data_IF_367576880719
#
_entry.id   IF_367576880719
#
_cell.length_a   1.000
_cell.length_b   1.000
_cell.length_c   1.000
_cell.angle_alpha   90.00
_cell.angle_beta   90.00
_cell.angle_gamma   90.00
#
_symmetry.space_group_name_H-M   'P 1'
#
loop_
_entity.id
_entity.type
_entity.pdbx_description
1 polymer ?
#
# COMPACT_ATOMS: atom_id res chain seq x y z
N UNK A 1 -33.74 -1.83 -11.86
CA UNK A 1 -34.12 -3.07 -11.31
C UNK A 1 -32.79 -3.83 -12.25
N UNK A 2 -31.27 -3.44 -11.62
CA UNK A 2 -30.46 -3.98 -12.52
C UNK A 2 -29.85 -5.56 -12.00
N UNK A 3 -30.05 -5.93 -12.94
CA UNK A 3 -29.74 -7.81 -12.48
C UNK A 3 -28.51 -8.18 -12.67
N UNK A 4 -27.81 -8.10 -11.63
CA UNK A 4 -26.53 -8.49 -11.67
C UNK A 4 -26.38 -10.06 -11.38
N UNK A 5 -25.43 -10.63 -12.79
CA UNK A 5 -25.58 -12.06 -12.64
C UNK A 5 -24.53 -12.08 -11.31
N UNK A 6 -24.40 -13.52 -10.74
CA UNK A 6 -24.08 -13.96 -9.89
C UNK A 6 -21.97 -14.64 -10.31
N UNK A 7 -21.22 -14.05 -9.68
CA UNK A 7 -19.95 -14.56 -10.09
C UNK A 7 -19.72 -16.01 -10.23
N UNK A 8 -19.28 -16.86 -11.30
CA UNK A 8 -19.17 -17.75 -10.94
C UNK A 8 -18.16 -18.53 -9.49
N UNK A 9 -18.14 -18.72 -8.72
CA UNK A 9 -17.24 -19.61 -7.78
C UNK A 9 -16.06 -20.40 -8.46
N UNK A 10 -15.43 -19.77 -9.76
CA UNK A 10 -14.25 -20.53 -10.44
C UNK A 10 -13.09 -20.48 -9.25
N UNK A 11 -12.74 -21.78 -8.62
CA UNK A 11 -11.14 -21.59 -8.08
C UNK A 11 -10.27 -21.44 -9.37
N UNK A 12 -9.56 -20.85 -8.58
CA UNK A 12 -8.11 -20.32 -9.50
C UNK A 12 -7.50 -21.37 -10.51
N UNK A 13 -6.40 -21.24 -10.96
CA UNK A 13 -5.49 -21.84 -11.84
C UNK A 13 -4.30 -21.95 -11.25
N UNK A 14 -4.56 -23.66 -10.27
CA UNK A 14 -3.04 -23.64 -9.57
C UNK A 14 -1.71 -23.52 -10.46
N UNK A 15 -1.17 -23.65 -12.16
CA UNK A 15 -0.53 -23.20 -12.07
C UNK A 15 -0.19 -21.79 -12.52
N UNK A 16 -1.04 -20.73 -12.55
CA UNK A 16 -1.04 -19.45 -12.72
C UNK A 16 -0.68 -18.74 -10.75
N UNK A 17 -1.10 -19.64 -9.92
CA UNK A 17 -0.94 -19.34 -8.53
C UNK A 17 0.42 -19.41 -8.48
N UNK A 18 1.28 -20.50 -8.59
CA UNK A 18 2.65 -21.10 -8.80
C UNK A 18 3.55 -20.00 -9.00
N UNK A 19 2.72 -19.54 -10.63
CA UNK A 19 3.72 -18.39 -11.22
C UNK A 19 3.76 -16.98 -10.81
N UNK A 20 2.79 -17.04 -9.71
CA UNK A 20 2.16 -15.67 -9.09
C UNK A 20 3.20 -15.51 -7.92
N UNK A 21 3.18 -17.49 -6.90
CA UNK A 21 4.00 -17.41 -5.59
C UNK A 21 5.71 -17.18 -6.35
N UNK A 22 6.42 -17.53 -7.07
CA UNK A 22 7.43 -17.26 -7.82
C UNK A 22 7.69 -15.96 -7.63
N UNK A 23 6.92 -15.25 -8.62
CA UNK A 23 6.89 -13.52 -8.86
C UNK A 23 7.08 -12.67 -7.79
N UNK A 24 5.89 -13.55 -6.68
CA UNK A 24 6.43 -12.61 -5.03
C UNK A 24 7.14 -13.25 -4.51
N UNK A 25 8.18 -13.84 -4.68
CA UNK A 25 9.50 -14.01 -3.82
C UNK A 25 10.20 -12.95 -3.74
N UNK A 26 10.44 -12.37 -5.20
CA UNK A 26 10.80 -11.15 -5.14
C UNK A 26 10.54 -9.99 -3.93
N UNK A 27 11.60 -9.06 -3.23
CA UNK A 27 11.02 -8.13 -2.31
C UNK A 27 11.91 -7.04 -2.53
N UNK A 28 11.55 -6.21 -2.11
CA UNK A 28 12.13 -4.53 -2.20
C UNK A 28 13.28 -4.91 -1.76
N UNK A 29 14.22 -4.47 -1.88
CA UNK A 29 15.98 -4.61 -1.88
C UNK A 29 16.67 -5.95 -2.28
N UNK A 30 16.19 -6.55 -3.03
CA UNK A 30 16.81 -7.94 -3.92
C UNK A 30 16.95 -7.17 -5.04
N UNK A 31 18.69 -7.80 -5.57
CA UNK A 31 18.80 -7.08 -7.06
C UNK A 31 18.44 -9.01 -7.98
N UNK A 32 18.71 -9.65 -7.18
CA UNK A 32 18.43 -11.42 -7.91
C UNK A 32 18.56 -12.17 -7.02
N UNK A 33 17.61 -13.04 -7.32
CA UNK A 33 17.65 -14.46 -6.44
C UNK A 33 18.28 -16.04 -7.06
N UNK A 34 18.72 -16.29 -5.73
CA UNK A 34 19.24 -17.80 -6.43
C UNK A 34 18.09 -18.85 -6.57
N UNK A 35 18.25 -19.99 -7.27
CA UNK A 35 17.43 -21.46 -7.27
C UNK A 35 17.13 -21.74 -5.47
N UNK A 36 18.01 -21.50 -4.59
CA UNK A 36 17.88 -22.29 -3.28
C UNK A 36 17.46 -20.91 -2.62
N UNK A 37 17.39 -19.68 -2.84
CA UNK A 37 16.22 -18.93 -2.09
C UNK A 37 14.86 -18.72 -2.43
N UNK A 38 15.08 -18.61 -3.86
CA UNK A 38 13.41 -18.94 -3.98
C UNK A 38 13.18 -20.48 -3.87
N UNK A 39 13.65 -21.76 -3.53
CA UNK A 39 12.73 -23.10 -2.97
C UNK A 39 12.45 -22.39 -1.54
N UNK A 40 13.21 -21.80 -0.77
CA UNK A 40 13.48 -21.40 0.68
C UNK A 40 11.78 -20.38 0.92
N UNK A 41 11.83 -19.56 -0.21
CA UNK A 41 10.66 -18.61 0.18
C UNK A 41 9.16 -19.06 -0.29
N UNK A 42 9.51 -20.01 -1.80
CA UNK A 42 8.31 -20.14 -2.40
C UNK A 42 8.00 -21.44 -1.87
N UNK A 43 8.30 -22.28 -1.13
CA UNK A 43 7.98 -24.18 -0.89
C UNK A 43 7.68 -25.00 -1.66
N UNK A 44 7.90 -24.29 -2.83
CA UNK A 44 7.95 -24.96 -4.53
C UNK A 44 9.19 -25.35 -4.52
N UNK A 45 9.54 -27.09 -5.36
CA UNK A 45 10.81 -27.89 -5.32
C UNK A 45 11.35 -27.46 -6.65
N UNK A 46 12.09 -27.81 -6.53
CA UNK A 46 13.42 -27.11 -7.69
C UNK A 46 13.13 -26.95 -8.88
N UNK A 47 12.57 -28.75 -9.44
CA UNK A 47 12.06 -28.77 -10.80
C UNK A 47 10.79 -27.62 -11.10
N UNK A 48 9.72 -27.95 -10.51
CA UNK A 48 8.78 -26.88 -10.88
C UNK A 48 8.92 -25.40 -10.95
N UNK A 49 10.13 -24.86 -10.34
CA UNK A 49 10.30 -23.45 -10.16
C UNK A 49 11.29 -23.15 -11.67
N UNK A 50 11.99 -24.27 -12.19
CA UNK A 50 13.06 -23.96 -13.29
C UNK A 50 11.76 -23.93 -13.93
N UNK A 51 11.67 -24.94 -14.33
CA UNK A 51 10.07 -24.56 -15.36
C UNK A 51 9.45 -23.23 -15.26
N UNK A 52 8.63 -23.06 -14.63
CA UNK A 52 8.52 -21.60 -14.30
C UNK A 52 8.95 -20.05 -14.49
N UNK A 53 10.41 -20.82 -14.19
CA UNK A 53 11.42 -19.35 -14.89
C UNK A 53 11.93 -19.36 -16.27
N UNK A 54 11.72 -20.63 -16.88
CA UNK A 54 11.74 -20.82 -18.42
C UNK A 54 10.73 -20.24 -18.97
N UNK A 55 9.35 -20.53 -18.70
CA UNK A 55 8.16 -19.74 -19.10
C UNK A 55 8.27 -17.88 -18.82
N UNK A 56 8.46 -17.76 -17.27
CA UNK A 56 9.06 -16.15 -17.30
C UNK A 56 10.02 -15.53 -17.79
N UNK A 57 10.92 -16.36 -18.51
CA UNK A 57 12.49 -15.33 -19.11
C UNK A 57 11.56 -15.54 -20.54
N UNK A 58 10.76 -16.46 -21.03
CA UNK A 58 10.17 -16.20 -22.42
C UNK A 58 9.37 -15.21 -22.32
N UNK A 59 8.62 -14.47 -21.21
CA UNK A 59 8.27 -13.76 -21.30
C UNK A 59 8.75 -12.14 -20.98
N UNK A 60 9.53 -12.16 -20.44
CA UNK A 60 11.18 -10.81 -20.46
C UNK A 60 10.02 -10.74 -18.47
N UNK A 61 9.95 -11.51 -17.76
CA UNK A 61 9.50 -11.25 -16.36
C UNK A 61 10.42 -11.43 -15.66
N UNK A 62 11.59 -12.53 -15.86
CA UNK A 62 12.75 -12.68 -15.48
C UNK A 62 13.61 -12.87 -16.21
N UNK A 63 15.01 -12.37 -16.04
CA UNK A 63 16.22 -12.62 -16.74
C UNK A 63 17.20 -13.78 -15.53
N UNK A 64 17.74 -14.91 -16.37
CA UNK A 64 18.95 -15.64 -15.92
C UNK A 64 20.11 -14.85 -16.14
N UNK A 65 21.21 -14.63 -15.18
CA UNK A 65 21.82 -13.85 -15.08
C UNK A 65 23.52 -15.03 -15.43
N UNK A 66 24.33 -15.03 -15.88
CA UNK A 66 25.53 -15.38 -16.48
C UNK A 66 26.18 -16.90 -14.69
N UNK A 67 26.08 -16.61 -13.55
CA UNK A 67 25.68 -17.04 -12.50
C UNK A 67 24.57 -17.98 -12.31
N UNK A 68 23.90 -17.48 -12.80
CA UNK A 68 22.70 -18.64 -12.74
C UNK A 68 21.64 -18.21 -11.73
N UNK A 69 22.18 -16.86 -11.08
CA UNK A 69 20.37 -16.35 -10.36
C UNK A 69 19.46 -15.52 -11.23
N UNK A 70 18.69 -15.39 -11.02
CA UNK A 70 17.13 -15.14 -11.61
C UNK A 70 16.64 -13.03 -10.63
N UNK A 71 16.80 -12.39 -11.93
CA UNK A 71 16.14 -11.13 -11.73
C UNK A 71 15.10 -10.59 -12.43
N UNK A 72 14.37 -9.83 -11.91
CA UNK A 72 12.58 -9.02 -12.24
C UNK A 72 13.66 -8.44 -14.05
N UNK A 73 12.60 -8.66 -14.80
CA UNK A 73 13.32 -7.83 -16.22
C UNK A 73 11.68 -6.71 -16.49
N UNK A 74 11.82 -5.98 -17.55
CA UNK A 74 11.39 -5.24 -17.82
C UNK A 74 9.89 -5.37 -18.40
N UNK A 75 9.51 -6.75 -18.61
CA UNK A 75 8.17 -6.74 -18.56
C UNK A 75 6.87 -6.49 -17.57
N UNK A 76 7.96 -6.58 -16.09
CA UNK A 76 7.37 -5.83 -14.40
C UNK A 76 7.27 -4.36 -14.84
N UNK A 77 8.39 -3.60 -15.08
CA UNK A 77 7.84 -2.49 -15.67
C UNK A 77 7.40 -1.81 -16.32
N UNK A 78 7.13 -2.52 -17.34
CA UNK A 78 5.57 -2.01 -18.31
C UNK A 78 4.39 -2.51 -18.02
N UNK A 79 4.34 -3.26 -17.15
CA UNK A 79 2.88 -3.96 -16.14
C UNK A 79 2.78 -2.87 -15.07
N UNK A 80 3.98 -2.52 -14.57
CA UNK A 80 3.88 -0.98 -13.66
C UNK A 80 3.67 0.38 -14.10
N UNK A 81 3.93 0.63 -15.72
CA UNK A 81 3.59 1.78 -16.10
C UNK A 81 2.01 1.70 -16.72
N UNK A 82 1.30 0.42 -16.71
CA UNK A 82 0.21 0.60 -17.41
C UNK A 82 -0.52 0.67 -16.37
N UNK A 83 -0.36 -0.29 -15.03
CA UNK A 83 -0.76 0.18 -13.70
C UNK A 83 -0.93 1.46 -13.54
N UNK A 84 -0.18 2.35 -13.69
CA UNK A 84 0.01 3.80 -13.01
C UNK A 84 -1.25 4.46 -13.95
N UNK A 85 -0.51 4.31 -15.27
CA UNK A 85 -1.47 4.82 -16.13
C UNK A 85 -2.91 4.96 -16.31
N UNK A 86 -3.61 3.33 -15.77
CA UNK A 86 -5.01 3.46 -15.64
C UNK A 86 -5.18 3.56 -14.10
N UNK A 87 -4.59 4.42 -13.38
CA UNK A 87 -4.70 4.89 -11.94
C UNK A 87 -4.32 6.11 -11.96
N UNK A 88 -4.87 6.93 -12.17
CA UNK A 88 -4.52 8.39 -12.27
C UNK A 88 -4.48 9.05 -10.64
N UNK A 89 -4.51 8.02 -9.70
CA UNK A 89 -4.16 8.19 -8.49
C UNK A 89 -3.47 8.94 -8.31
N UNK A 90 -2.23 8.49 -8.88
CA UNK A 90 -0.83 9.35 -8.07
C UNK A 90 -0.81 10.95 -8.29
N UNK A 91 -1.39 11.94 -9.75
CA UNK A 91 -1.65 13.11 -9.37
C UNK A 91 -2.71 13.63 -7.91
N UNK A 92 -3.56 12.81 -7.47
CA UNK A 92 -4.35 13.02 -6.55
C UNK A 92 -3.69 12.83 -5.54
N UNK A 93 -2.92 11.85 -5.25
CA UNK A 93 -2.18 11.32 -3.84
C UNK A 93 -1.29 12.22 -3.40
N UNK A 94 -0.30 12.46 -4.29
CA UNK A 94 1.29 12.91 -4.04
C UNK A 94 1.06 14.60 -3.43
N UNK A 95 0.07 15.55 -4.21
CA UNK A 95 0.41 16.63 -3.61
C UNK A 95 -0.26 16.90 -2.09
N UNK A 96 -0.71 15.67 -1.57
CA UNK A 96 -1.52 15.69 -0.09
C UNK A 96 -0.59 15.31 0.50
N UNK A 97 0.68 14.07 -0.12
CA UNK A 97 1.38 13.64 0.99
C UNK A 97 2.55 14.61 0.67
N UNK A 98 2.90 15.65 0.42
CA UNK A 98 3.18 16.64 0.47
C UNK A 98 3.41 17.60 1.26
N UNK A 99 1.78 18.37 1.47
CA UNK A 99 1.57 19.33 1.80
C UNK A 99 1.60 18.58 3.37
N UNK A 100 1.06 16.64 3.89
CA UNK A 100 1.00 16.96 5.60
C UNK A 100 2.62 16.46 5.84
N UNK A 101 3.59 15.95 4.56
CA UNK A 101 5.14 16.02 5.46
C UNK A 101 5.65 17.35 5.88
N UNK A 102 5.59 18.55 4.73
CA UNK A 102 5.80 19.52 4.91
C UNK A 102 5.30 20.45 6.08
N UNK A 103 3.57 19.95 6.53
CA UNK A 103 2.97 20.91 7.52
C UNK A 103 3.38 19.59 9.05
N UNK A 104 3.29 19.02 8.99
CA UNK A 104 3.30 18.21 10.19
C UNK A 104 5.20 17.61 10.51
N UNK A 105 6.03 17.55 9.43
CA UNK A 105 7.37 17.18 9.34
C UNK A 105 7.46 15.95 9.72
N UNK A 106 6.68 15.10 9.57
CA UNK A 106 6.22 13.46 9.66
C UNK A 106 6.53 13.14 8.12
N UNK A 107 6.61 11.35 8.57
CA UNK A 107 6.60 10.86 6.61
C UNK A 107 5.04 10.80 6.47
N UNK A 108 4.90 11.05 5.44
CA UNK A 108 3.32 10.97 4.87
C UNK A 108 3.31 9.57 4.12
N UNK A 109 2.16 8.41 3.88
CA UNK A 109 1.97 7.64 2.99
C UNK A 109 0.86 7.28 2.42
N UNK A 110 0.88 6.45 1.83
CA UNK A 110 -0.46 5.90 0.97
C UNK A 110 -0.86 4.38 0.52
N UNK A 111 -1.33 4.06 1.83
CA UNK A 111 -1.56 2.18 2.04
C UNK A 111 -2.58 1.66 0.61
N UNK A 112 -2.35 1.04 0.31
CA UNK A 112 -3.81 0.23 -0.53
C UNK A 112 -3.78 -1.11 0.26
N UNK A 113 -5.06 -2.19 0.18
CA UNK A 113 -5.05 -3.05 0.84
C UNK A 113 -4.51 -4.16 -0.22
N UNK A 114 -3.70 -5.48 0.00
CA UNK A 114 -3.25 -6.39 -0.79
C UNK A 114 -3.60 -7.49 0.20
N UNK A 115 -5.10 -8.48 -0.02
CA UNK A 115 -5.12 -9.31 0.64
C UNK A 115 -5.25 -9.27 2.23
N UNK A 116 -4.00 -10.33 2.98
CA UNK A 116 -3.56 -10.33 3.85
C UNK A 116 -2.73 -9.09 4.34
N UNK A 117 -2.10 -8.32 3.13
CA UNK A 117 -1.07 -7.41 3.77
C UNK A 117 -1.53 -5.82 3.13
N UNK A 118 -1.00 -5.04 3.27
CA UNK A 118 -1.31 -3.83 3.46
C UNK A 118 0.25 -3.31 2.12
N UNK A 119 0.34 -2.65 0.85
CA UNK A 119 1.73 -2.13 0.35
C UNK A 119 1.55 -0.39 0.78
N UNK A 120 2.63 -0.11 0.58
CA UNK A 120 2.60 0.98 0.32
C UNK A 120 3.20 1.97 -0.87
N UNK A 121 1.91 2.25 -1.28
CA UNK A 121 1.55 2.75 -2.97
C UNK A 121 2.95 4.04 -2.87
N UNK A 122 2.51 5.14 -2.57
CA UNK A 122 3.23 6.28 -2.39
C UNK A 122 3.67 6.99 -1.41
N UNK A 123 5.10 7.50 -1.00
CA UNK A 123 5.36 7.65 -0.05
C UNK A 123 6.25 9.26 -0.34
N UNK A 124 6.26 10.19 0.61
CA UNK A 124 6.72 10.93 1.18
C UNK A 124 7.63 11.47 2.65
N UNK A 125 9.20 10.48 2.65
CA UNK A 125 9.65 10.90 3.85
C UNK A 125 9.65 12.14 4.37
N UNK A 126 9.66 11.74 5.75
CA UNK A 126 9.97 13.18 6.75
C UNK A 126 11.62 13.78 6.30
N UNK A 127 11.94 14.97 6.48
CA UNK A 127 13.12 15.75 6.32
C UNK A 127 13.88 15.39 7.85
N UNK A 128 13.27 14.64 8.66
CA UNK A 128 14.08 14.34 9.80
C UNK A 128 15.29 13.15 9.67
N UNK A 129 16.33 12.65 9.48
CA UNK A 129 17.19 11.51 9.92
C UNK A 129 16.53 10.04 10.29
N UNK A 130 15.75 10.56 11.93
CA UNK A 130 15.49 9.58 11.96
C UNK A 130 14.06 9.80 11.58
N UNK A 131 13.78 8.05 11.22
CA UNK A 131 12.31 7.97 10.65
C UNK A 131 11.87 6.80 10.28
N UNK A 132 10.84 6.05 9.70
CA UNK A 132 10.36 4.46 9.57
C UNK A 132 11.38 4.27 7.89
N UNK A 133 11.66 3.44 8.19
CA UNK A 133 12.45 3.03 6.70
C UNK A 133 11.21 1.78 6.49
N UNK A 134 10.63 2.39 5.56
CA UNK A 134 9.88 2.13 4.43
C UNK A 134 9.44 2.34 3.12
N UNK A 135 9.79 1.59 2.25
CA UNK A 135 9.54 1.91 0.62
C UNK A 135 8.63 2.17 -0.14
N UNK A 136 8.00 2.62 -1.07
CA UNK A 136 6.85 2.32 -2.44
C UNK A 136 7.10 0.87 -2.56
N UNK A 137 6.34 -0.05 -2.64
CA UNK A 137 5.97 -1.39 -3.12
C UNK A 137 6.23 -2.33 -1.69
N UNK A 138 6.43 -1.45 -0.46
CA UNK A 138 6.82 -2.61 0.46
C UNK A 138 5.67 -3.16 0.79
N UNK A 139 5.20 -4.35 1.53
CA UNK A 139 3.93 -4.93 2.23
C UNK A 139 4.40 -4.98 3.49
N UNK A 140 3.51 -4.59 4.30
CA UNK A 140 3.26 -4.91 5.81
C UNK A 140 2.13 -5.66 6.31
N UNK A 141 2.09 -6.27 7.18
CA UNK A 141 0.42 -7.07 7.57
C UNK A 141 -0.61 -6.27 7.22
N UNK A 142 -1.46 -6.93 7.85
CA UNK A 142 -3.14 -6.29 8.21
C UNK A 142 -3.29 -6.34 9.65
N UNK A 143 -2.10 -5.57 9.97
CA UNK A 143 -2.11 -5.82 11.82
C UNK A 143 -2.86 -4.53 12.72
N UNK A 144 -2.54 -4.38 13.98
CA UNK A 144 -3.49 -3.71 14.54
C UNK A 144 -2.80 -2.15 14.91
N UNK A 145 -2.01 -1.71 13.65
CA UNK A 145 -1.56 -0.45 12.92
C UNK A 145 -2.54 0.34 12.51
N UNK A 146 -2.75 1.75 12.76
CA UNK A 146 -3.38 2.68 11.99
C UNK A 146 -3.68 2.74 10.83
N UNK A 147 -2.79 2.38 9.79
CA UNK A 147 -3.43 2.06 8.27
C UNK A 147 -3.71 0.74 8.31
N UNK A 148 -3.68 -0.12 8.96
CA UNK A 148 -4.26 -1.55 8.64
C UNK A 148 -6.03 -0.97 9.23
N UNK A 149 -6.04 -0.97 10.25
CA UNK A 149 -7.35 -0.39 10.82
C UNK A 149 -8.10 0.79 10.14
N UNK A 150 -7.93 1.89 9.30
CA UNK A 150 -8.25 2.79 8.45
C UNK A 150 -8.88 1.72 7.21
N UNK A 151 -7.84 0.59 6.76
CA UNK A 151 -7.85 0.12 5.46
C UNK A 151 -9.09 -1.20 6.05
N UNK A 152 -9.39 -1.27 6.91
CA UNK A 152 -10.34 -1.99 7.66
C UNK A 152 -12.10 -1.61 7.27
N UNK A 153 -11.94 -0.24 7.81
CA UNK A 153 -13.16 0.82 8.05
C UNK A 153 -13.86 0.28 6.73
N UNK A 154 -14.92 0.23 6.99
CA UNK A 154 -16.09 0.07 5.59
C UNK A 154 -16.77 1.29 5.62
N UNK A 155 -17.31 2.09 4.21
CA UNK A 155 -17.46 3.46 4.00
C UNK A 155 -18.28 3.94 5.30
N UNK A 156 -19.52 3.48 5.59
CA UNK A 156 -20.27 3.95 6.61
C UNK A 156 -19.89 4.32 8.28
N UNK A 157 -18.96 3.41 8.50
CA UNK A 157 -18.14 3.75 9.92
C UNK A 157 -17.05 5.06 9.51
N UNK A 158 -15.84 4.74 8.11
CA UNK A 158 -14.92 5.54 7.95
C UNK A 158 -15.51 7.13 7.51
N UNK A 159 -16.57 7.30 6.92
CA UNK A 159 -16.55 8.91 6.86
C UNK A 159 -17.80 9.45 8.45
N UNK A 160 -18.03 8.59 8.71
CA UNK A 160 -18.63 9.25 10.55
C UNK A 160 -17.69 9.74 11.30
N UNK A 161 -16.33 8.76 11.07
CA UNK A 161 -15.26 9.00 12.19
C UNK A 161 -14.84 10.50 12.31
N UNK A 162 -14.76 10.85 13.83
CA UNK A 162 -14.81 12.19 14.36
C UNK A 162 -13.30 12.32 14.07
N UNK A 163 -12.12 10.94 14.78
CA UNK A 163 -10.54 11.13 15.02
C UNK A 163 -10.42 10.11 13.59
N UNK A 164 -8.79 10.58 13.56
CA UNK A 164 -8.68 9.39 12.68
C UNK A 164 -7.81 8.51 13.50
N UNK A 165 -7.36 6.81 13.31
CA UNK A 165 -7.12 6.03 13.53
C UNK A 165 -5.32 6.21 14.19
N UNK A 166 -5.23 6.33 15.48
CA UNK A 166 -3.90 6.20 16.01
C UNK A 166 -3.63 5.07 16.50
N UNK A 167 -2.42 4.37 16.43
CA UNK A 167 -1.59 3.22 17.07
C UNK A 167 -0.17 3.87 17.34
N UNK A 168 0.41 3.13 18.26
CA UNK A 168 1.30 3.84 18.92
C UNK A 168 2.02 2.15 19.23
N UNK A 169 3.54 1.34 18.98
CA UNK A 169 4.22 0.56 19.09
C UNK A 169 3.63 -0.70 18.49
N UNK A 170 2.70 -0.76 17.61
CA UNK A 170 1.82 -1.80 16.41
C UNK A 170 3.05 -2.22 15.45
N UNK A 171 3.74 -1.60 14.87
CA UNK A 171 4.63 -2.15 13.95
C UNK A 171 5.67 -2.45 14.58
N UNK A 172 6.71 -1.45 15.56
CA UNK A 172 7.65 -1.35 16.31
C UNK A 172 7.43 -0.47 17.50
N UNK A 173 7.90 -0.77 18.79
CA UNK A 173 7.89 -0.53 20.21
C UNK A 173 7.84 1.66 20.05
N UNK A 174 9.08 1.73 19.23
CA UNK A 174 9.43 3.40 18.82
C UNK A 174 8.55 3.57 17.33
N UNK A 175 7.57 3.30 17.04
CA UNK A 175 6.69 4.10 15.85
C UNK A 175 5.65 4.47 16.20
N UNK A 176 4.83 5.16 15.93
CA UNK A 176 3.67 5.74 15.91
C UNK A 176 2.98 6.23 14.68
N UNK A 177 1.81 6.38 14.39
CA UNK A 177 1.01 6.26 12.89
C UNK A 177 -0.62 6.45 13.07
N UNK A 178 -0.72 7.67 12.48
CA UNK A 178 -2.02 8.29 12.48
C UNK A 178 -2.51 7.77 11.40
N UNK A 179 -4.26 7.56 10.78
CA UNK A 179 -4.57 6.99 8.99
C UNK A 179 -5.79 7.67 9.58
N UNK A 180 -6.43 7.68 8.19
CA UNK A 180 -7.86 7.86 8.00
C UNK A 180 -7.99 7.02 6.54
N UNK A 181 -8.88 6.59 6.43
CA UNK A 181 -9.70 5.72 5.22
C UNK A 181 -10.00 7.01 3.95
N UNK A 182 -9.60 6.16 2.82
CA UNK A 182 -9.65 7.25 1.79
C UNK A 182 -10.71 6.24 0.78
N UNK A 183 -11.71 6.77 0.73
CA UNK A 183 -13.12 6.55 -0.50
C UNK A 183 -12.76 7.25 -1.55
N UNK A 184 -13.10 6.65 -2.74
CA UNK A 184 -13.67 7.25 -4.11
C UNK A 184 -15.00 6.96 -4.86
N UNK A 185 -15.25 7.41 -5.78
CA UNK A 185 -16.65 7.18 -6.55
C UNK A 185 -17.22 5.78 -6.09
N UNK A 186 -19.01 5.61 -5.96
CA UNK A 186 -19.28 4.76 -5.93
C UNK A 186 -19.17 4.14 -4.20
N UNK A 187 -18.54 5.03 -3.19
CA UNK A 187 -18.33 4.50 -1.72
C UNK A 187 -17.12 3.53 -1.68
N UNK A 188 -16.46 2.84 -3.20
CA UNK A 188 -15.33 2.21 -2.63
C UNK A 188 -13.98 3.17 -2.31
N UNK A 189 -13.65 1.78 -1.38
CA UNK A 189 -12.26 2.00 -0.25
C UNK A 189 -11.09 1.98 -1.40
N UNK A 190 -10.29 2.81 -1.75
CA UNK A 190 -9.06 3.20 -2.57
C UNK A 190 -8.34 3.18 -1.71
N UNK A 191 -7.98 3.35 -0.32
CA UNK A 191 -6.85 3.00 0.42
C UNK A 191 -6.85 3.69 1.93
N UNK A 192 -5.68 4.31 2.40
CA UNK A 192 -5.33 4.78 3.69
C UNK A 192 -4.12 5.77 3.50
N UNK A 193 -4.38 7.52 3.91
CA UNK A 193 -3.69 8.03 3.91
C UNK A 193 -2.66 7.90 5.37
N UNK A 194 -2.15 7.96 5.58
CA UNK A 194 -1.12 7.67 6.91
C UNK A 194 -0.17 8.33 6.94
N UNK A 195 0.28 9.00 8.41
CA UNK A 195 1.55 9.51 8.96
C UNK A 195 2.16 8.77 9.88
N UNK A 196 3.14 8.65 9.62
CA UNK A 196 4.02 7.90 10.72
C UNK A 196 5.66 8.64 10.69
N UNK A 197 5.89 8.05 12.16
CA UNK A 197 7.19 8.68 12.90
C UNK A 197 7.19 7.97 14.03
N UNK A 198 8.75 8.49 14.80
CA UNK A 198 8.79 7.98 15.85
C UNK A 198 7.73 8.37 16.71
N UNK A 199 7.47 7.28 18.07
CA UNK A 199 6.48 7.48 18.96
C UNK A 199 6.93 9.10 19.73
N UNK A 200 8.21 9.32 20.12
CA UNK A 200 8.92 10.00 20.76
C UNK A 200 7.89 11.70 20.27
N UNK A 201 7.93 11.29 18.91
CA UNK A 201 7.62 12.83 18.32
C UNK A 201 6.30 12.75 17.85
N UNK A 202 5.48 11.75 17.43
CA UNK A 202 4.12 11.65 16.79
C UNK A 202 3.29 10.93 17.85
N UNK A 203 3.19 11.96 18.89
CA UNK A 203 2.36 11.00 20.13
C UNK A 203 1.52 11.44 20.15
N UNK A 204 0.42 11.09 21.16
CA UNK A 204 -1.22 11.05 20.96
C UNK A 204 -1.93 12.89 20.66
N UNK A 205 -1.00 13.49 21.56
CA UNK A 205 -1.32 14.77 21.61
C UNK A 205 -0.72 15.54 20.31
N UNK A 206 0.17 14.93 19.95
CA UNK A 206 0.83 15.84 18.25
C UNK A 206 -0.36 15.54 17.34
N UNK A 207 -0.72 14.22 17.07
CA UNK A 207 -1.67 13.68 16.61
C UNK A 207 -3.03 14.29 16.36
N UNK A 208 -3.58 14.79 17.83
CA UNK A 208 -4.16 15.69 17.54
C UNK A 208 -4.24 17.18 17.05
N UNK A 209 -3.26 17.64 17.59
CA UNK A 209 -3.22 18.62 16.64
C UNK A 209 -2.94 18.65 15.17
N UNK A 210 -2.78 17.79 14.77
CA UNK A 210 -2.28 17.49 13.06
C UNK A 210 -3.99 16.97 12.72
N UNK A 211 -4.98 16.86 13.10
CA UNK A 211 -5.94 16.63 12.98
C UNK A 211 -6.54 17.07 12.49
N UNK A 212 -6.88 18.36 11.58
CA UNK A 212 -7.37 19.83 11.21
C UNK A 212 -7.02 19.69 9.58
N UNK A 213 -5.73 19.87 9.64
CA UNK A 213 -4.57 19.23 8.51
C UNK A 213 -4.92 18.07 7.69
N UNK A 214 -5.07 16.98 8.72
CA UNK A 214 -4.82 15.87 8.09
C UNK A 214 -6.74 15.84 7.56
N UNK A 215 -7.58 16.12 8.40
CA UNK A 215 -9.02 16.06 8.16
C UNK A 215 -9.46 16.85 6.52
N UNK A 216 -8.47 18.05 6.03
CA UNK A 216 -8.54 18.97 4.96
C UNK A 216 -7.76 17.96 3.80
N UNK A 217 -6.71 17.52 4.14
CA UNK A 217 -5.67 17.08 3.13
C UNK A 217 -6.72 15.52 2.60
N UNK A 218 -7.36 15.05 3.48
CA UNK A 218 -8.28 13.83 3.46
C UNK A 218 -9.29 14.49 2.38
N UNK A 219 -9.97 15.26 3.20
CA UNK A 219 -11.51 15.79 2.18
C UNK A 219 -11.09 15.95 0.49
N UNK A 220 -9.98 16.71 0.53
CA UNK A 220 -9.61 17.12 -0.51
C UNK A 220 -9.16 15.91 -1.42
N UNK A 221 -8.42 15.05 -0.65
CA UNK A 221 -8.04 14.07 -1.62
C UNK A 221 -9.02 13.07 -2.01
N UNK A 222 -9.97 12.57 -1.10
CA UNK A 222 -11.72 12.03 -1.46
C UNK A 222 -12.37 12.80 -2.73
N UNK A 223 -12.59 14.22 -2.49
CA UNK A 223 -13.56 15.32 -3.56
C UNK A 223 -12.71 15.05 -4.96
N UNK A 224 -11.26 14.83 -4.75
CA UNK A 224 -10.68 14.72 -6.24
C UNK A 224 -10.78 13.17 -6.99
N UNK A 225 -10.85 12.21 -6.03
CA UNK A 225 -11.51 10.45 -6.60
C UNK A 225 -12.56 10.64 -6.35
N UNK A 226 -14.08 11.77 -6.51
CA UNK A 226 -15.17 11.69 -6.63
C UNK A 226 -16.17 11.15 -5.62
N UNK A 227 -15.67 10.89 -4.68
CA UNK A 227 -16.21 11.04 -3.52
C UNK A 227 -17.29 11.82 -2.73
N UNK A 228 -18.67 11.91 -3.10
CA UNK A 228 -19.85 12.53 -2.64
C UNK A 228 -19.86 13.25 -1.20
N UNK A 229 -19.04 12.06 -0.70
CA UNK A 229 -19.68 12.41 0.80
C UNK A 229 -18.05 13.07 1.86
N UNK A 230 -17.12 13.55 0.98
CA UNK A 230 -16.37 13.76 1.71
C UNK A 230 -16.63 15.03 2.35
N UNK A 231 -17.53 15.80 1.87
CA UNK A 231 -18.47 17.31 2.55
C UNK A 231 -18.58 16.75 3.76
N UNK A 232 -19.06 15.26 4.26
CA UNK A 232 -19.42 15.60 5.80
C UNK A 232 -18.35 14.88 6.83
N UNK A 233 -17.08 14.96 5.99
CA UNK A 233 -15.96 15.12 7.15
C UNK A 233 -15.80 16.22 8.43
N UNK A 234 -15.26 15.88 9.45
CA UNK A 234 -14.96 17.02 10.77
C UNK A 234 -13.89 18.16 9.67
N UNK A 235 -14.76 19.62 9.78
CA UNK A 235 -14.20 20.37 9.40
C UNK A 235 -13.25 20.73 10.26
N UNK A 236 -11.92 21.39 9.83
CA UNK A 236 -11.09 21.92 11.01
C UNK A 236 -11.57 22.93 11.64
N UNK A 237 -11.24 22.46 12.80
CA UNK A 237 -11.84 23.37 13.90
C UNK A 237 -11.84 24.47 14.42
N UNK A 238 -12.70 25.62 14.47
CA UNK A 238 -12.49 26.32 14.85
C UNK A 238 -11.96 26.85 16.40
#
# INVERSE_FOLDING_TARGET
MVNVRPRPAVNGVASADRVLTVLSAFQVGDTSLTLVELVERTGLIKSTIMRLMVSLENHGFVNRMADGRYQLASEVMRLNAVYEEGIDLERHVMPRLHLLAERTGETASFYVRHGAYRMCQYRVNSPHRLRMHVQPGDMRPMDDAAGAQALRAPFASGIAMQKPFYSMGATDPHAASVAFPVYGAGDELVGALVLSGPSSRLTPECAEAFNDIFFDATRDLMRSLGCKAADGLPAAGK
#
